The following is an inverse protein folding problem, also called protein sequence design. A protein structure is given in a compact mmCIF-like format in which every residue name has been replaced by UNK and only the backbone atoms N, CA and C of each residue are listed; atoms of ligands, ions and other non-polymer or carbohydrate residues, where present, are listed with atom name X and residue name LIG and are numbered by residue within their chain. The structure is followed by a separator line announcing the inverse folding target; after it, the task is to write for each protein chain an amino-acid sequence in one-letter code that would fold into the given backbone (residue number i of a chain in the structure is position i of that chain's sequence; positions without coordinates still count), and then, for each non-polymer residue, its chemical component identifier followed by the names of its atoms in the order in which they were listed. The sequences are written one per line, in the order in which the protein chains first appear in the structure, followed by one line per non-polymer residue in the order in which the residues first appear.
data_IF_505889547619
#
_entry.id   IF_505889547619
#
_cell.length_a   1.000
_cell.length_b   1.000
_cell.length_c   1.000
_cell.angle_alpha   90.00
_cell.angle_beta   90.00
_cell.angle_gamma   90.00
#
_symmetry.space_group_name_H-M   'P 1'
#
loop_
_entity.id
_entity.type
_entity.pdbx_description
1 polymer ?
#
# COMPACT_ATOMS: atom_id res chain seq x y z
N UNK A 1 -11.37 -25.71 0.13
CA UNK A 1 -10.04 -25.30 -0.14
C UNK A 1 -9.80 -23.91 -0.74
N UNK A 2 -10.84 -23.35 -1.30
CA UNK A 2 -10.77 -21.67 -1.51
C UNK A 2 -10.92 -21.13 -0.64
N UNK A 3 -10.40 -21.59 1.05
CA UNK A 3 -10.48 -20.30 2.29
C UNK A 3 -9.08 -19.97 2.48
N UNK A 4 -8.12 -20.33 1.37
CA UNK A 4 -6.66 -19.71 1.81
C UNK A 4 -6.97 -18.14 1.11
N UNK A 5 -7.45 -17.84 -0.11
CA UNK A 5 -7.21 -16.47 -0.82
C UNK A 5 -8.20 -15.32 0.46
N UNK A 6 -7.45 -15.12 1.29
CA UNK A 6 -8.24 -13.62 2.41
C UNK A 6 -8.54 -12.40 1.11
N UNK A 7 -8.66 -12.69 0.06
CA UNK A 7 -8.61 -11.41 -0.93
C UNK A 7 -10.24 -11.69 -1.23
N UNK A 8 -11.34 -10.81 -0.83
CA UNK A 8 -12.26 -10.76 -1.42
C UNK A 8 -13.26 -11.13 0.00
N UNK A 9 -12.93 -11.07 0.88
CA UNK A 9 -13.50 -12.13 2.09
C UNK A 9 -13.33 -10.66 2.81
N UNK A 10 -14.99 -10.43 3.75
CA UNK A 10 -15.50 -9.96 4.79
C UNK A 10 -15.06 -10.75 5.93
N UNK A 11 -14.27 -9.53 6.79
CA UNK A 11 -13.28 -9.85 8.02
C UNK A 11 -14.49 -9.65 9.72
N UNK A 12 -15.70 -10.34 9.91
CA UNK A 12 -16.22 -10.04 11.21
C UNK A 12 -15.22 -9.72 12.37
N UNK A 13 -15.70 -8.15 12.39
CA UNK A 13 -15.28 -7.47 13.34
C UNK A 13 -16.43 -6.52 14.25
N UNK A 14 -16.59 -6.61 15.45
CA UNK A 14 -17.22 -5.65 16.61
C UNK A 14 -16.50 -4.10 16.50
N UNK A 15 -16.83 -3.27 15.37
CA UNK A 15 -15.51 -2.36 15.86
C UNK A 15 -16.74 -1.02 15.04
N UNK A 16 -16.20 0.03 15.62
CA UNK A 16 -16.93 1.36 15.19
C UNK A 16 -17.47 1.57 13.65
N UNK A 17 -15.80 1.20 13.24
CA UNK A 17 -16.10 1.28 11.49
C UNK A 17 -16.78 0.33 11.01
N UNK A 18 -17.19 -0.84 11.42
CA UNK A 18 -17.82 -2.20 11.24
C UNK A 18 -19.29 -1.73 11.37
N UNK A 19 -19.72 -0.55 12.39
CA UNK A 19 -20.72 -0.05 12.52
C UNK A 19 -20.88 1.25 11.61
N UNK A 20 -20.62 1.67 10.92
CA UNK A 20 -20.43 2.92 9.87
C UNK A 20 -21.40 2.49 8.88
N UNK A 21 -22.61 3.48 8.58
CA UNK A 21 -23.32 3.41 7.31
C UNK A 21 -21.77 2.84 5.95
N UNK A 22 -22.64 2.46 5.16
CA UNK A 22 -21.80 1.94 4.15
C UNK A 22 -21.18 2.56 3.15
N UNK A 23 -21.94 3.60 2.92
CA UNK A 23 -22.08 5.21 1.56
C UNK A 23 -21.14 5.98 2.19
N UNK A 24 -20.92 5.76 3.80
CA UNK A 24 -19.34 6.82 4.59
C UNK A 24 -18.11 6.13 4.34
N UNK A 25 -18.15 4.55 4.66
CA UNK A 25 -17.17 3.50 4.50
C UNK A 25 -16.37 3.71 2.96
N UNK A 26 -17.48 4.08 1.67
CA UNK A 26 -16.79 4.23 0.57
C UNK A 26 -16.47 5.56 0.27
N UNK A 27 -17.29 6.52 0.35
CA UNK A 27 -16.47 8.34 0.46
C UNK A 27 -15.39 8.31 1.31
N UNK A 28 -15.27 7.58 1.91
CA UNK A 28 -13.93 8.08 3.15
C UNK A 28 -13.08 7.00 2.45
N UNK A 29 -12.89 6.03 1.78
CA UNK A 29 -11.87 5.02 1.14
C UNK A 29 -11.42 6.04 -0.55
N UNK A 30 -12.62 6.19 -1.11
CA UNK A 30 -12.20 6.97 -2.36
C UNK A 30 -11.76 8.44 -2.00
N UNK A 31 -12.16 9.25 -0.53
CA UNK A 31 -11.15 10.25 -0.61
C UNK A 31 -9.95 9.79 0.15
N UNK A 32 -9.26 8.72 0.67
CA UNK A 32 -8.53 8.96 1.35
C UNK A 32 -7.23 7.94 -0.06
N UNK A 33 -7.71 7.19 -0.94
CA UNK A 33 -7.22 6.90 -2.37
C UNK A 33 -6.99 8.13 -2.86
N UNK A 34 -7.75 9.21 -2.95
CA UNK A 34 -7.43 10.67 -3.56
C UNK A 34 -6.41 11.52 -2.92
N UNK A 35 -6.47 11.13 -1.71
CA UNK A 35 -5.92 11.88 -0.80
C UNK A 35 -3.98 11.40 -0.97
N UNK A 36 -3.75 10.72 -0.94
CA UNK A 36 -2.56 9.84 -1.63
C UNK A 36 -1.78 10.21 -2.91
N UNK A 37 -2.50 10.66 -3.78
CA UNK A 37 -2.04 11.16 -5.10
C UNK A 37 -2.16 12.39 -4.81
N UNK A 38 -2.58 13.16 -4.20
CA UNK A 38 -2.67 14.70 -3.57
C UNK A 38 -0.95 15.30 -3.18
N UNK A 39 -0.82 14.52 -2.05
CA UNK A 39 0.31 14.50 -1.32
C UNK A 39 1.18 14.29 -1.96
N UNK A 40 2.17 15.15 -2.39
CA UNK A 40 3.82 14.93 -2.58
C UNK A 40 4.92 15.23 -1.80
N UNK A 41 4.25 15.25 -0.45
CA UNK A 41 5.74 15.47 0.73
C UNK A 41 5.53 14.91 1.56
N UNK A 42 7.03 14.37 2.14
CA UNK A 42 7.19 13.68 3.18
C UNK A 42 6.01 13.61 4.17
N UNK A 43 5.85 14.92 5.13
CA UNK A 43 5.06 15.24 6.22
C UNK A 43 2.97 14.61 5.56
N UNK A 44 3.15 14.76 4.35
CA UNK A 44 1.80 14.52 3.55
C UNK A 44 1.42 12.75 3.78
N UNK A 45 2.17 12.06 3.40
CA UNK A 45 2.76 10.74 3.64
C UNK A 45 2.88 10.18 4.93
N UNK A 46 3.39 11.18 6.18
CA UNK A 46 3.33 10.79 7.39
C UNK A 46 2.15 10.74 8.28
N UNK A 47 1.46 12.07 7.56
CA UNK A 47 -0.29 12.01 8.20
C UNK A 47 -1.36 11.02 8.32
N UNK A 48 -0.71 10.70 6.29
CA UNK A 48 -1.67 9.85 5.66
C UNK A 48 -1.47 8.25 6.78
N UNK A 49 -0.29 8.06 6.97
CA UNK A 49 0.06 6.57 7.50
C UNK A 49 -0.36 6.38 9.11
N UNK A 50 -0.46 7.86 9.61
CA UNK A 50 -0.94 7.78 11.09
C UNK A 50 -2.29 7.69 10.46
N UNK A 51 -2.78 8.11 9.46
CA UNK A 51 -4.61 7.99 10.07
C UNK A 51 -4.73 7.10 9.57
N UNK A 52 -4.26 6.23 8.66
CA UNK A 52 -4.31 4.55 8.35
C UNK A 52 -4.19 3.43 9.51
N UNK A 53 -2.92 4.22 10.34
CA UNK A 53 -3.03 3.29 11.04
C UNK A 53 -4.18 3.03 12.52
N UNK A 54 -4.15 4.40 12.85
CA UNK A 54 -5.62 4.89 13.78
C UNK A 54 -6.42 3.59 12.76
N UNK A 55 -7.16 3.99 11.71
CA UNK A 55 -7.99 3.29 10.84
C UNK A 55 -8.19 1.90 11.45
N UNK A 56 -6.54 1.24 11.15
CA UNK A 56 -6.43 -0.46 11.80
C UNK A 56 -7.05 -0.67 13.35
N UNK A 57 -6.26 0.48 13.61
CA UNK A 57 -6.54 -0.10 15.43
C UNK A 57 -7.89 -0.27 15.67
N UNK A 58 -9.10 1.27 15.26
CA UNK A 58 -10.23 1.36 15.57
C UNK A 58 -11.34 -0.05 14.81
N UNK A 59 -10.12 -0.83 14.20
CA UNK A 59 -11.30 -1.40 12.84
C UNK A 59 -11.16 -2.84 13.81
N UNK A 60 -10.02 -2.98 14.97
CA UNK A 60 -10.22 -4.20 15.56
C UNK A 60 -9.31 -5.32 14.75
N UNK A 61 -9.37 -5.45 13.53
CA UNK A 61 -9.32 -6.19 12.62
C UNK A 61 -7.67 -6.65 13.23
N UNK A 62 -6.90 -8.51 13.26
CA UNK A 62 -5.93 -8.13 13.63
C UNK A 62 -4.72 -8.31 12.08
N UNK A 63 -3.47 -7.26 12.54
CA UNK A 63 -2.55 -6.58 11.56
C UNK A 63 -1.96 -7.89 10.61
N UNK A 64 -2.02 -9.34 11.17
CA UNK A 64 -1.68 -10.16 10.53
C UNK A 64 -2.76 -10.66 9.74
N UNK A 65 -3.66 -10.65 9.47
CA UNK A 65 -5.05 -10.95 8.92
C UNK A 65 -4.89 -9.66 7.79
N UNK A 66 -4.68 -8.71 7.37
CA UNK A 66 -4.29 -7.51 6.45
C UNK A 66 -2.97 -7.86 5.40
N UNK A 67 -1.59 -8.31 6.77
CA UNK A 67 -0.83 -8.36 5.64
C UNK A 67 -0.92 -10.11 4.71
N UNK A 68 -1.73 -10.94 5.70
CA UNK A 68 -1.79 -12.04 4.29
C UNK A 68 -2.72 -11.74 2.76
N UNK A 69 -3.75 -10.73 3.23
CA UNK A 69 -3.93 -10.33 1.48
C UNK A 69 -3.00 -9.36 0.93
N UNK A 70 -2.25 -8.86 1.61
CA UNK A 70 -1.07 -7.84 0.65
C UNK A 70 -0.26 -8.65 0.12
N UNK A 71 0.21 -10.20 0.45
CA UNK A 71 1.13 -10.76 0.24
C UNK A 71 1.40 -10.77 -1.16
N UNK A 72 -0.18 -11.09 -2.21
CA UNK A 72 -0.04 -11.11 -3.62
C UNK A 72 0.48 -10.06 -4.51
N UNK A 73 -0.11 -8.42 -3.14
CA UNK A 73 0.33 -7.07 -3.95
C UNK A 73 1.78 -6.98 -3.50
N UNK A 74 2.38 -7.09 -2.52
CA UNK A 74 4.11 -7.27 -2.12
C UNK A 74 4.85 -7.72 -3.23
N UNK A 75 4.38 -8.74 -3.57
CA UNK A 75 4.81 -9.44 -4.94
C UNK A 75 5.45 -8.57 -6.23
N UNK A 76 4.12 -8.30 -6.62
CA UNK A 76 4.01 -7.25 -7.78
C UNK A 76 4.96 -6.21 -7.25
N UNK A 77 4.69 -5.59 -6.14
CA UNK A 77 5.86 -4.11 -5.95
C UNK A 77 7.18 -4.73 -5.88
N UNK A 78 7.55 -5.89 -5.59
CA UNK A 78 8.89 -5.85 -5.99
C UNK A 78 9.40 -5.89 -6.97
N UNK A 79 8.65 -6.20 -8.14
CA UNK A 79 8.88 -6.60 -9.26
C UNK A 79 8.96 -5.25 -10.31
N UNK A 80 8.03 -4.32 -9.62
CA UNK A 80 7.86 -2.87 -9.85
C UNK A 80 9.04 -2.19 -9.54
N UNK A 81 9.42 -2.29 -8.05
CA UNK A 81 11.11 -1.51 -7.82
C UNK A 81 11.97 -2.24 -8.27
N UNK A 82 12.00 -3.47 -8.65
CA UNK A 82 13.52 -3.90 -9.22
C UNK A 82 13.25 -3.45 -10.62
N UNK A 83 12.25 -3.13 -11.50
CA UNK A 83 12.20 -2.77 -12.71
C UNK A 83 12.33 -1.10 -12.68
N UNK A 84 11.93 -0.53 -11.88
CA UNK A 84 12.59 0.75 -11.62
C UNK A 84 13.87 0.99 -11.34
N UNK A 85 14.34 0.38 -10.23
CA UNK A 85 16.04 0.81 -9.94
C UNK A 85 16.68 0.08 -11.52
N UNK A 86 16.26 -0.58 -12.49
CA UNK A 86 17.08 -1.35 -13.86
C UNK A 86 17.44 -0.92 -15.10
N UNK A 87 15.53 -0.28 -15.17
CA UNK A 87 15.17 0.01 -16.59
C UNK A 87 14.99 1.53 -16.37
N UNK A 88 14.79 2.55 -15.03
CA UNK A 88 14.58 3.94 -15.20
C UNK A 88 16.07 4.69 -15.67
N UNK A 89 16.18 5.32 -16.68
CA UNK A 89 17.28 6.21 -17.32
C UNK A 89 17.52 7.14 -16.21
N UNK A 90 19.15 7.38 -16.13
CA UNK A 90 19.25 8.71 -15.43
C UNK A 90 20.54 8.48 -15.02
N UNK A 91 21.47 8.50 -13.39
CA UNK A 91 22.54 9.26 -13.07
C UNK A 91 22.74 7.60 -12.91
N UNK A 92 23.56 6.57 -13.38
CA UNK A 92 24.22 5.71 -13.32
C UNK A 92 25.08 5.49 -11.87
N UNK A 93 24.52 5.20 -11.08
CA UNK A 93 25.68 4.59 -10.00
C UNK A 93 26.54 3.67 -10.07
N UNK A 94 25.90 2.61 -10.86
CA UNK A 94 26.51 1.28 -11.20
C UNK A 94 26.19 0.62 -11.86
N UNK A 95 26.92 -0.16 -12.67
CA UNK A 95 26.53 -0.75 -13.84
C UNK A 95 27.06 -2.64 -13.86
N UNK A 96 26.68 -3.22 -14.67
CA UNK A 96 27.39 -4.32 -14.67
C UNK A 96 26.75 -5.51 -15.88
N UNK A 97 27.08 -4.84 -17.27
CA UNK A 97 26.53 -5.78 -18.72
C UNK A 97 25.23 -5.04 -18.74
N UNK A 98 24.12 -5.48 -18.77
CA UNK A 98 23.21 -4.87 -19.48
C UNK A 98 22.17 -4.22 -18.10
N UNK A 99 22.60 -4.73 -17.37
CA UNK A 99 22.18 -4.00 -15.97
C UNK A 99 22.84 -3.01 -15.40
N UNK A 100 21.82 -1.95 -15.04
CA UNK A 100 22.45 -0.24 -14.39
C UNK A 100 21.67 -0.14 -13.42
N UNK A 101 21.73 0.65 -12.41
CA UNK A 101 21.07 0.94 -11.27
C UNK A 101 21.31 2.67 -11.65
N UNK A 102 20.27 2.97 -11.38
CA UNK A 102 20.42 4.98 -11.19
C UNK A 102 19.84 5.20 -10.13
N UNK A 103 20.42 6.02 -10.05
CA UNK A 103 19.63 7.23 -8.71
C UNK A 103 18.73 7.49 -8.67
N UNK A 104 17.52 7.76 -10.16
CA UNK A 104 16.47 7.94 -10.39
C UNK A 104 15.58 7.28 -9.98
N UNK A 105 16.49 5.95 -10.56
CA UNK A 105 15.46 4.44 -9.95
C UNK A 105 15.35 3.94 -8.19
N UNK A 106 16.42 4.35 -7.88
CA UNK A 106 16.47 4.16 -6.46
C UNK A 106 15.31 5.58 -5.67
N UNK A 107 15.63 6.37 -6.56
CA UNK A 107 15.02 7.93 -5.16
C UNK A 107 13.32 7.66 -5.94
N UNK A 108 12.61 7.48 -6.52
CA UNK A 108 11.81 7.18 -6.91
C UNK A 108 10.89 6.00 -6.31
#
# INVERSE_FOLDING_TARGET
MLRDITLGQFYPADSVLHKLDPRTKFLGTMAFIISVFVFNTFPGYAVATLFLGGLIFLSKVPVKFIFKGLKAIFVILLITVAFNILLTPGEILWKWGFLKVTKEGLVL
#
